data_IF_479994064156
#
_entry.id   IF_479994064156
#
_cell.length_a   1.000
_cell.length_b   1.000
_cell.length_c   1.000
_cell.angle_alpha   90.00
_cell.angle_beta   90.00
_cell.angle_gamma   90.00
#
_symmetry.space_group_name_H-M   'P 1'
#
loop_
_entity.id
_entity.type
_entity.pdbx_description
1 polymer ?
#
# COMPACT_ATOMS: atom_id res chain seq x y z
N UNK A 1 -15.28 27.51 0.50
CA UNK A 1 -14.20 26.79 -0.01
C UNK A 1 -13.12 26.31 1.18
N UNK A 2 -13.64 24.95 1.52
CA UNK A 2 -12.42 24.27 2.53
C UNK A 2 -11.53 23.75 1.81
N UNK A 3 -10.19 23.92 2.08
CA UNK A 3 -8.77 23.26 1.18
C UNK A 3 -8.25 22.54 2.42
N UNK A 4 -8.14 21.59 2.74
CA UNK A 4 -7.55 20.60 3.58
C UNK A 4 -5.89 20.49 2.93
N UNK A 5 -4.66 20.77 3.45
CA UNK A 5 -3.59 20.76 2.89
C UNK A 5 -2.95 19.61 3.71
N UNK A 6 -1.89 18.20 3.35
CA UNK A 6 -1.62 17.28 4.34
C UNK A 6 0.31 18.17 3.97
N UNK A 7 1.05 18.22 5.55
CA UNK A 7 2.05 18.60 5.59
C UNK A 7 2.76 17.92 6.94
N UNK A 8 3.97 17.95 6.98
CA UNK A 8 4.71 17.19 8.31
C UNK A 8 3.60 17.30 9.51
N UNK A 9 3.29 18.85 9.79
CA UNK A 9 2.63 19.30 10.95
C UNK A 9 1.28 19.41 10.62
N UNK A 10 0.67 18.65 9.40
CA UNK A 10 -0.42 18.53 9.59
C UNK A 10 -1.26 17.62 8.92
N UNK A 11 -0.74 16.12 9.56
CA UNK A 11 -0.95 14.75 9.11
C UNK A 11 -2.50 14.61 8.68
N UNK A 12 -2.31 13.82 8.05
CA UNK A 12 -4.14 13.02 7.14
C UNK A 12 -5.09 12.76 8.45
N UNK A 13 -6.19 13.54 8.45
CA UNK A 13 -6.90 13.08 9.24
C UNK A 13 -7.25 11.77 9.31
N UNK A 14 -7.57 11.08 9.97
CA UNK A 14 -8.46 9.30 10.02
C UNK A 14 -9.51 9.34 9.68
N UNK A 15 -10.69 10.44 9.73
CA UNK A 15 -11.21 10.72 8.66
C UNK A 15 -11.54 11.20 7.43
N UNK A 16 -10.67 11.65 6.97
CA UNK A 16 -10.11 11.65 5.46
C UNK A 16 -9.81 10.24 5.02
N UNK A 17 -8.78 9.80 5.98
CA UNK A 17 -8.69 8.25 5.39
C UNK A 17 -9.82 7.54 5.01
N UNK A 18 -10.88 7.42 6.18
CA UNK A 18 -12.08 6.72 6.02
C UNK A 18 -12.36 7.09 4.22
N UNK A 19 -12.82 8.36 4.56
CA UNK A 19 -13.14 9.18 3.37
C UNK A 19 -12.57 7.95 2.30
N UNK A 20 -11.45 8.51 1.59
CA UNK A 20 -10.87 8.11 0.50
C UNK A 20 -11.35 6.68 0.38
N UNK A 21 -11.08 5.78 1.24
CA UNK A 21 -11.17 4.25 1.23
C UNK A 21 -13.13 4.14 0.62
N UNK A 22 -13.70 4.68 1.77
CA UNK A 22 -15.11 4.80 1.07
C UNK A 22 -15.15 5.15 -0.50
N UNK A 23 -14.47 6.10 -0.41
CA UNK A 23 -14.90 6.61 -2.12
C UNK A 23 -14.75 5.68 -3.59
N UNK A 24 -14.61 4.33 -2.92
CA UNK A 24 -14.22 3.20 -4.05
C UNK A 24 -13.45 3.56 -5.07
N UNK A 25 -12.62 4.80 -5.05
CA UNK A 25 -11.78 5.13 -5.87
C UNK A 25 -10.63 4.42 -6.21
N UNK A 26 -10.20 3.45 -5.17
CA UNK A 26 -9.12 1.97 -5.01
C UNK A 26 -9.28 1.00 -5.49
N UNK A 27 -8.30 0.34 -5.79
CA UNK A 27 -8.38 -1.33 -5.66
C UNK A 27 -8.68 -1.76 -4.35
N UNK A 28 -9.67 -2.93 -4.45
CA UNK A 28 -9.97 -3.25 -3.44
C UNK A 28 -9.47 -5.14 -3.38
N UNK A 29 -8.78 -5.14 -2.48
CA UNK A 29 -8.53 -6.63 -1.75
C UNK A 29 -8.64 -7.18 -0.76
N UNK A 30 -8.90 -8.25 -0.40
CA UNK A 30 -9.23 -9.11 0.83
C UNK A 30 -7.78 -9.77 1.22
N UNK A 31 -7.97 -9.56 2.38
CA UNK A 31 -6.93 -9.56 3.53
C UNK A 31 -6.56 -11.65 3.73
N UNK A 32 -6.47 -12.19 2.20
CA UNK A 32 -6.20 -13.69 2.46
C UNK A 32 -5.04 -13.71 1.76
N UNK A 33 -4.13 -14.81 2.41
CA UNK A 33 -2.88 -15.41 2.47
C UNK A 33 -2.25 -15.13 0.66
N UNK A 34 -1.46 -14.40 0.49
CA UNK A 34 -0.67 -13.99 -0.93
C UNK A 34 -1.47 -13.10 -1.66
N UNK A 35 -2.69 -12.87 -1.16
CA UNK A 35 -3.39 -11.78 -2.11
C UNK A 35 -2.47 -10.44 -2.23
N UNK A 36 -1.89 -9.56 -1.50
CA UNK A 36 -1.13 -8.68 -1.38
C UNK A 36 -0.12 -8.99 -2.22
N UNK A 37 0.91 -10.00 -2.09
CA UNK A 37 2.11 -10.70 -3.17
C UNK A 37 1.41 -10.54 -4.97
N UNK A 38 0.62 -11.69 -4.79
CA UNK A 38 -0.59 -11.62 -5.85
C UNK A 38 -0.85 -9.96 -6.78
N UNK A 39 -1.22 -9.50 -6.07
CA UNK A 39 -1.64 -8.40 -6.38
C UNK A 39 -0.64 -7.36 -6.73
N UNK A 40 0.59 -7.05 -6.22
CA UNK A 40 1.43 -6.39 -6.25
C UNK A 40 2.21 -7.33 -7.70
N UNK A 41 2.42 -8.46 -8.13
CA UNK A 41 3.17 -8.70 -9.19
C UNK A 41 2.53 -9.11 -10.55
N UNK A 42 0.59 -8.54 -10.25
CA UNK A 42 0.20 -9.30 -11.45
C UNK A 42 -0.91 -7.30 -11.89
N UNK A 43 -0.42 -6.65 -11.18
CA UNK A 43 -0.91 -5.42 -11.58
C UNK A 43 -0.30 -4.37 -11.17
N UNK A 44 0.72 -4.55 -10.70
CA UNK A 44 2.00 -3.45 -10.00
C UNK A 44 2.38 -3.51 -11.64
N UNK A 45 2.83 -2.62 -12.11
CA UNK A 45 3.18 -2.12 -13.68
C UNK A 45 4.91 -2.58 -13.42
N UNK A 46 5.28 -3.67 -13.38
CA UNK A 46 6.82 -3.91 -13.06
C UNK A 46 7.20 -4.59 -14.43
N UNK A 47 8.80 -3.74 -14.64
CA UNK A 47 9.73 -3.91 -15.42
C UNK A 47 10.24 -5.77 -15.68
N UNK A 48 9.64 -6.31 -16.73
CA UNK A 48 9.78 -7.81 -16.80
C UNK A 48 11.15 -8.38 -16.88
N UNK A 49 12.57 -7.74 -17.17
CA UNK A 49 13.80 -8.55 -16.43
C UNK A 49 14.21 -8.17 -15.40
N UNK A 50 14.09 -6.69 -14.74
CA UNK A 50 14.33 -6.39 -13.08
C UNK A 50 13.06 -7.28 -12.04
N UNK A 51 12.10 -7.31 -12.64
CA UNK A 51 11.30 -7.40 -11.17
C UNK A 51 10.38 -6.36 -10.68
N UNK A 52 11.23 -5.22 -10.66
CA UNK A 52 10.67 -4.13 -10.03
C UNK A 52 9.69 -3.09 -10.59
N UNK A 53 9.10 -2.59 -9.48
CA UNK A 53 7.80 -1.77 -9.80
C UNK A 53 8.09 -0.44 -11.02
N UNK A 54 7.05 -0.05 -12.00
CA UNK A 54 8.08 1.02 -12.74
C UNK A 54 7.02 2.43 -12.57
N UNK A 55 6.06 2.74 -11.45
CA UNK A 55 5.20 3.36 -11.16
C UNK A 55 4.94 3.12 -9.33
N UNK A 56 4.51 3.85 -8.92
CA UNK A 56 3.95 3.72 -7.72
C UNK A 56 2.45 3.12 -7.37
N UNK A 57 2.10 2.41 -6.77
CA UNK A 57 1.09 1.68 -6.37
C UNK A 57 0.03 2.04 -4.95
N UNK A 58 -1.22 2.21 -5.45
CA UNK A 58 -1.94 2.57 -4.41
C UNK A 58 -3.66 1.91 -4.58
N UNK A 59 -3.49 1.07 -3.21
CA UNK A 59 -4.84 0.13 -3.12
C UNK A 59 -5.22 -0.45 -1.27
N UNK A 60 -6.29 -0.63 -1.03
CA UNK A 60 -6.99 -0.59 0.22
C UNK A 60 -6.53 -2.18 0.28
N UNK A 61 -6.39 -3.35 1.47
CA UNK A 61 -6.37 -4.62 2.28
C UNK A 61 -7.39 -4.10 3.08
N UNK A 62 -8.93 -4.98 3.01
CA UNK A 62 -9.69 -4.68 3.99
C UNK A 62 -9.93 -6.15 5.01
N UNK A 63 -10.10 -6.06 6.02
CA UNK A 63 -10.42 -7.11 6.91
C UNK A 63 -10.82 -8.60 5.72
N UNK A 64 -10.45 -9.43 6.24
CA UNK A 64 -10.75 -10.97 5.64
C UNK A 64 -12.41 -11.39 5.45
N UNK A 65 -12.93 -11.74 4.50
CA UNK A 65 -14.75 -11.93 4.76
C UNK A 65 -15.27 -10.58 4.67
N UNK A 66 -15.06 -9.62 5.23
CA UNK A 66 -15.99 -8.37 4.84
C UNK A 66 -15.67 -7.28 4.25
N UNK A 67 -16.53 -7.06 3.48
CA UNK A 67 -16.51 -5.57 2.93
C UNK A 67 -16.24 -4.52 3.24
N UNK A 68 -15.30 -3.62 3.04
CA UNK A 68 -15.72 -1.95 3.33
C UNK A 68 -14.98 -1.98 4.70
N UNK A 69 -14.95 -0.73 4.79
CA UNK A 69 -13.87 0.42 5.48
C UNK A 69 -14.24 0.28 7.42
N UNK A 70 -15.80 0.05 7.22
CA UNK A 70 -16.39 -0.05 8.77
C UNK A 70 -15.73 -0.92 9.42
N UNK A 71 -15.06 -2.25 8.62
CA UNK A 71 -14.59 -3.63 9.39
C UNK A 71 -12.78 -3.16 9.73
N UNK A 72 -12.47 -2.21 9.24
CA UNK A 72 -11.11 -2.11 9.16
C UNK A 72 -10.27 -2.21 8.13
N UNK A 73 -8.99 -1.56 7.71
CA UNK A 73 -8.12 -2.19 6.50
C UNK A 73 -7.05 -1.07 6.57
N UNK A 74 -6.19 -1.57 5.99
CA UNK A 74 -4.95 -0.99 5.51
C UNK A 74 -4.74 -0.22 4.31
N UNK A 75 -4.41 0.87 3.97
CA UNK A 75 -4.43 1.82 2.70
C UNK A 75 -2.61 1.55 2.58
N UNK A 76 -2.66 0.82 1.56
CA UNK A 76 -0.93 0.41 0.96
C UNK A 76 -0.30 1.17 0.19
N UNK A 77 0.83 2.12 0.20
CA UNK A 77 1.29 2.56 -1.01
C UNK A 77 2.78 1.93 -1.19
N UNK A 78 2.77 1.14 -2.27
CA UNK A 78 4.28 0.86 -3.09
C UNK A 78 4.97 1.64 -3.70
N UNK A 79 6.23 2.18 -3.09
CA UNK A 79 6.96 2.97 -4.21
C UNK A 79 7.53 2.23 -5.25
N UNK A 80 7.81 2.54 -6.35
CA UNK A 80 8.88 2.85 -7.48
C UNK A 80 9.76 1.78 -6.83
N UNK A 81 10.60 0.88 -7.75
CA UNK A 81 11.29 0.29 -7.18
C UNK A 81 11.17 -0.98 -6.91
N UNK A 82 10.17 -0.89 -6.42
CA UNK A 82 10.01 -2.43 -5.10
C UNK A 82 9.68 -3.67 -5.93
N UNK A 83 10.61 -4.25 -5.51
CA UNK A 83 11.12 -5.46 -6.08
C UNK A 83 9.70 -6.67 -5.43
N UNK A 84 9.45 -7.69 -6.88
CA UNK A 84 8.80 -9.13 -6.54
C UNK A 84 9.22 -9.62 -6.77
N UNK A 85 9.51 -10.83 -6.73
CA UNK A 85 9.66 -11.60 -7.76
C UNK A 85 8.50 -13.40 -8.19
N UNK A 86 7.56 -13.05 -7.30
CA UNK A 86 6.78 -14.02 -7.44
C UNK A 86 5.43 -13.50 -7.00
N UNK A 87 4.06 -13.70 -7.63
CA UNK A 87 2.87 -13.37 -7.00
C UNK A 87 2.26 -14.73 -5.91
N UNK A 88 3.23 -15.61 -5.41
CA UNK A 88 3.02 -16.60 -4.27
C UNK A 88 4.40 -16.40 -3.05
N UNK A 89 4.54 -17.08 -2.25
CA UNK A 89 5.30 -16.89 -1.70
C UNK A 89 5.64 -19.08 -1.26
N UNK A 90 6.99 -19.21 -1.33
CA UNK A 90 7.11 -21.09 -1.61
C UNK A 90 7.22 -21.34 -0.05
N UNK A 91 6.99 -22.85 0.46
CA UNK A 91 6.56 -22.94 1.62
C UNK A 91 8.02 -23.08 1.85
N UNK A 92 8.83 -22.36 3.07
CA UNK A 92 9.52 -22.55 4.07
C UNK A 92 10.68 -20.81 3.56
N UNK A 93 10.23 -20.14 2.82
CA UNK A 93 10.42 -19.12 2.36
C UNK A 93 10.67 -17.87 3.72
N UNK A 94 11.63 -16.95 4.06
CA UNK A 94 11.58 -16.38 5.49
C UNK A 94 10.61 -15.38 4.88
N UNK A 95 10.15 -14.81 6.13
CA UNK A 95 9.15 -13.46 6.09
C UNK A 95 9.50 -12.35 5.20
N UNK A 96 9.04 -11.85 4.79
CA UNK A 96 9.44 -10.41 4.03
C UNK A 96 8.14 -9.14 4.38
N UNK A 97 8.36 -8.25 3.85
CA UNK A 97 7.74 -7.03 4.38
C UNK A 97 6.46 -6.96 4.15
N UNK A 98 5.67 -7.85 2.65
CA UNK A 98 4.84 -8.07 2.49
C UNK A 98 3.28 -9.22 3.61
N UNK A 99 4.69 -10.26 4.07
CA UNK A 99 3.83 -11.10 4.92
C UNK A 99 3.55 -10.00 5.98
N UNK A 100 4.09 -9.07 6.60
CA UNK A 100 3.44 -7.92 7.67
C UNK A 100 2.17 -7.44 7.30
N UNK A 101 2.14 -7.13 5.83
CA UNK A 101 0.55 -6.47 5.40
C UNK A 101 -0.75 -7.73 5.03
N UNK A 102 0.26 -8.67 4.65
CA UNK A 102 -1.14 -9.58 4.75
C UNK A 102 -1.35 -9.83 6.09
N UNK A 103 -0.54 -9.95 7.60
CA UNK A 103 -1.03 -10.02 8.90
C UNK A 103 -2.40 -9.73 9.17
N UNK A 104 -3.24 -10.55 9.97
CA UNK A 104 -4.52 -10.35 10.70
C UNK A 104 -4.75 -8.88 10.88
N UNK A 105 -5.73 -8.31 10.55
CA UNK A 105 -6.65 -6.79 10.25
C UNK A 105 -7.43 -7.38 11.37
N UNK A 106 -7.51 -6.25 12.74
CA UNK A 106 -8.50 -5.81 13.94
C UNK A 106 -9.46 -5.48 13.08
N UNK A 107 -10.64 -5.38 13.85
CA UNK A 107 -11.87 -4.65 13.53
C UNK A 107 -12.00 -3.45 13.72
N UNK A 108 -12.51 -2.46 13.24
CA UNK A 108 -12.78 -0.68 13.14
C UNK A 108 -10.61 -0.54 12.92
N UNK A 109 -9.55 -1.60 12.44
CA UNK A 109 -8.18 -1.25 12.44
C UNK A 109 -8.05 -0.14 10.99
N UNK A 110 -7.10 0.98 11.35
CA UNK A 110 -7.07 2.29 9.95
C UNK A 110 -5.81 2.29 9.96
N UNK A 111 -4.67 2.29 9.28
CA UNK A 111 -3.36 2.32 8.64
C UNK A 111 -3.33 2.61 7.82
N UNK A 112 -2.23 3.12 7.63
CA UNK A 112 -1.46 3.78 6.17
C UNK A 112 -0.20 2.82 6.14
N UNK A 113 0.15 2.33 5.24
CA UNK A 113 1.43 1.12 5.07
C UNK A 113 2.54 1.60 3.98
N UNK A 114 3.60 1.66 3.89
CA UNK A 114 4.21 1.99 2.79
C UNK A 114 5.35 1.06 2.26
N UNK A 115 5.01 0.67 1.59
CA UNK A 115 6.17 -0.81 0.88
C UNK A 115 7.31 0.15 0.18
N UNK A 116 8.59 -0.66 0.43
CA UNK A 116 10.33 0.15 -0.45
C UNK A 116 10.01 1.57 -0.05
N UNK A 117 11.88 1.91 -0.10
CA UNK A 117 12.06 3.23 0.18
C UNK A 117 11.89 4.38 -0.57
N UNK A 118 11.07 5.48 -0.66
CA UNK A 118 10.75 6.44 -0.96
C UNK A 118 11.49 6.66 -2.13
N UNK A 119 11.91 7.40 -3.37
CA UNK A 119 12.91 7.77 -4.38
C UNK A 119 13.61 8.91 -3.58
N UNK A 120 14.67 8.92 -2.99
CA UNK A 120 15.27 9.87 -2.47
C UNK A 120 15.89 11.07 -3.32
N UNK A 121 15.01 10.91 -4.74
CA UNK A 121 15.60 11.65 -6.09
C UNK A 121 14.80 13.08 -5.79
N UNK A 122 13.53 13.05 -5.03
CA UNK A 122 12.91 14.46 -5.22
C UNK A 122 13.02 14.91 -3.54
N UNK A 123 14.06 14.66 -3.08
CA UNK A 123 14.65 15.83 -1.98
C UNK A 123 16.01 16.29 -1.91
N UNK A 124 16.69 16.13 -2.97
CA UNK A 124 17.41 16.69 -3.31
C UNK A 124 17.72 17.98 -4.39
N UNK A 125 16.95 18.24 -5.28
CA UNK A 125 16.98 19.31 -6.04
C UNK A 125 16.67 20.41 -5.84
N UNK A 126 15.89 21.01 -4.26
CA UNK A 126 16.13 21.88 -3.88
C UNK A 126 16.88 22.60 -2.73
N UNK A 127 17.98 21.42 -2.74
CA UNK A 127 19.10 22.47 -2.03
C UNK A 127 20.52 23.53 -2.75
N UNK A 128 20.30 23.10 -3.71
CA UNK A 128 21.34 23.76 -4.84
C UNK A 128 20.54 25.31 -5.54
N UNK A 129 19.92 25.89 -5.19
CA UNK A 129 19.56 26.88 -5.81
C UNK A 129 19.30 28.34 -4.55
#
# INVERSE_FOLDING_TARGET
MSFYGVSGDTPLPPAILRQIATAGALNEISNIPDAVRSHIFWHGKRHEVTGKLEAPMLFCVYQTTRHGPQNGFRLCLVHQGFYIASATKSDGDPEDDIDRLEAFIPEGHMEVVVLGAADRQAADEDSDL
#
